data_IF_691806381481
#
_entry.id   IF_691806381481
#
_cell.length_a   1.000
_cell.length_b   1.000
_cell.length_c   1.000
_cell.angle_alpha   90.00
_cell.angle_beta   90.00
_cell.angle_gamma   90.00
#
_symmetry.space_group_name_H-M   'P 1'
#
loop_
_entity.id
_entity.type
_entity.pdbx_description
1 polymer ?
#
# COMPACT_ATOMS: atom_id res chain seq x y z
N UNK A 1 -44.43 -36.15 11.99
CA UNK A 1 -44.49 -35.03 12.57
C UNK A 1 -43.57 -34.79 13.35
N UNK A 2 -42.42 -34.24 13.61
CA UNK A 2 -41.07 -33.48 14.47
C UNK A 2 -42.06 -33.50 15.92
N UNK A 3 -41.34 -33.92 16.98
CA UNK A 3 -41.70 -33.61 17.88
C UNK A 3 -41.70 -32.47 18.71
N UNK A 4 -42.87 -31.16 19.50
CA UNK A 4 -42.48 -29.97 19.55
C UNK A 4 -41.17 -29.68 20.35
N UNK A 5 -41.07 -30.67 21.05
CA UNK A 5 -39.24 -30.96 21.72
C UNK A 5 -38.53 -31.38 20.90
N UNK A 6 -38.37 -32.30 20.02
CA UNK A 6 -37.02 -32.18 18.83
C UNK A 6 -36.74 -30.35 18.23
N UNK A 7 -38.21 -29.83 17.69
CA UNK A 7 -38.10 -28.64 16.94
C UNK A 7 -37.59 -27.94 17.61
N UNK A 8 -37.68 -27.80 19.33
CA UNK A 8 -36.74 -26.96 19.85
C UNK A 8 -35.39 -27.14 20.66
N UNK A 9 -35.15 -28.32 20.38
CA UNK A 9 -33.89 -28.96 20.55
C UNK A 9 -33.04 -28.52 19.09
N UNK A 10 -33.63 -28.65 17.64
CA UNK A 10 -32.91 -28.42 16.78
C UNK A 10 -32.81 -26.68 16.50
N UNK A 11 -33.28 -25.57 17.05
CA UNK A 11 -33.70 -24.14 17.16
C UNK A 11 -32.36 -23.66 17.97
N UNK A 12 -32.04 -24.75 19.50
CA UNK A 12 -31.47 -24.39 20.26
C UNK A 12 -29.99 -24.54 19.51
N UNK A 13 -29.66 -25.77 19.05
CA UNK A 13 -28.04 -26.15 18.67
C UNK A 13 -28.25 -25.22 17.35
N UNK A 14 -28.96 -24.82 16.70
CA UNK A 14 -28.63 -23.48 15.54
C UNK A 14 -28.56 -22.18 16.45
N UNK A 15 -29.05 -22.09 17.18
CA UNK A 15 -28.78 -20.86 18.01
C UNK A 15 -27.43 -20.18 18.48
N UNK A 16 -26.79 -21.62 18.91
CA UNK A 16 -25.50 -22.12 19.69
C UNK A 16 -24.43 -21.97 18.62
N UNK A 17 -24.83 -22.61 17.54
CA UNK A 17 -23.48 -22.74 15.84
C UNK A 17 -23.39 -21.25 15.26
N UNK A 18 -24.64 -20.53 15.71
CA UNK A 18 -24.58 -18.86 14.66
C UNK A 18 -24.04 -18.24 16.30
N UNK A 19 -24.12 -18.19 17.43
CA UNK A 19 -23.43 -17.22 18.38
C UNK A 19 -22.40 -17.90 18.84
N UNK A 20 -21.84 -18.73 18.52
CA UNK A 20 -20.36 -19.09 17.94
C UNK A 20 -19.70 -18.94 17.03
N UNK A 21 -20.40 -18.49 16.09
CA UNK A 21 -19.64 -17.71 14.72
C UNK A 21 -19.52 -16.39 14.99
N UNK A 22 -21.05 -15.80 15.38
CA UNK A 22 -20.43 -14.57 15.52
C UNK A 22 -19.47 -14.19 16.87
N UNK A 23 -19.49 -15.29 18.18
CA UNK A 23 -18.21 -15.11 19.00
C UNK A 23 -16.79 -15.23 18.50
N UNK A 24 -16.76 -16.26 17.27
CA UNK A 24 -15.20 -16.33 16.07
C UNK A 24 -15.31 -14.98 15.67
N UNK A 25 -15.90 -14.58 14.87
CA UNK A 25 -16.05 -13.30 14.08
C UNK A 25 -15.99 -12.02 15.06
N UNK A 26 -16.33 -11.85 16.33
CA UNK A 26 -16.40 -10.79 17.18
C UNK A 26 -15.25 -10.69 18.22
N UNK A 27 -14.29 -11.99 18.72
CA UNK A 27 -13.03 -11.88 19.37
C UNK A 27 -12.25 -12.83 18.66
N UNK A 28 -11.74 -13.69 18.28
CA UNK A 28 -11.04 -14.49 17.49
C UNK A 28 -10.48 -13.91 16.35
N UNK A 29 -11.33 -13.16 15.25
CA UNK A 29 -10.68 -12.89 14.34
C UNK A 29 -9.15 -11.39 14.59
N UNK A 30 -10.10 -10.86 15.65
CA UNK A 30 -9.51 -9.39 15.69
C UNK A 30 -8.34 -10.29 16.70
N UNK A 31 -8.21 -11.36 17.65
CA UNK A 31 -7.17 -11.32 18.25
C UNK A 31 -6.13 -11.61 17.34
N UNK A 32 -6.60 -12.69 16.32
CA UNK A 32 -5.55 -13.37 15.41
C UNK A 32 -4.62 -12.26 14.14
N UNK A 33 -5.66 -11.01 13.90
CA UNK A 33 -4.85 -10.15 13.55
C UNK A 33 -4.09 -9.44 14.30
N UNK A 34 -4.71 -9.44 15.68
CA UNK A 34 -3.59 -8.35 16.49
C UNK A 34 -2.17 -8.90 16.57
N UNK A 35 -2.16 -10.62 17.27
CA UNK A 35 -1.02 -11.86 17.01
C UNK A 35 -0.29 -11.10 15.38
N UNK A 36 -1.18 -11.27 14.62
CA UNK A 36 -0.42 -11.33 13.21
C UNK A 36 0.59 -9.90 12.56
N UNK A 37 -0.59 -9.14 13.36
CA UNK A 37 -0.03 -7.23 13.16
C UNK A 37 1.39 -7.55 13.94
N UNK A 38 1.45 -7.98 15.22
CA UNK A 38 2.10 -7.68 16.02
C UNK A 38 3.45 -9.32 15.61
N UNK A 39 3.26 -9.77 14.69
CA UNK A 39 4.35 -11.06 14.08
C UNK A 39 5.16 -10.39 12.34
N UNK A 40 4.59 -9.58 12.44
CA UNK A 40 4.93 -8.75 11.52
C UNK A 40 5.75 -7.45 12.00
N UNK A 41 6.07 -6.94 13.28
CA UNK A 41 6.46 -5.88 14.12
C UNK A 41 5.27 -4.82 14.10
N UNK A 42 3.92 -4.73 14.05
CA UNK A 42 3.10 -3.70 13.66
C UNK A 42 2.05 -4.16 15.12
N UNK A 43 1.66 -2.97 16.20
CA UNK A 43 1.01 -2.67 16.81
C UNK A 43 -0.59 -2.83 16.46
N UNK A 44 -1.69 -2.73 16.78
CA UNK A 44 -3.04 -3.30 16.42
C UNK A 44 -3.65 -1.62 16.47
N UNK A 45 -2.89 -0.97 16.91
CA UNK A 45 -3.51 1.09 17.66
C UNK A 45 -2.61 1.64 15.85
N UNK A 46 -2.01 0.96 15.12
CA UNK A 46 -1.48 1.88 14.12
C UNK A 46 -2.52 2.19 12.93
N UNK A 47 -3.70 2.51 13.42
CA UNK A 47 -4.82 2.99 12.22
C UNK A 47 -3.89 4.34 11.98
N UNK A 48 -4.18 4.41 10.32
CA UNK A 48 -3.11 5.71 9.95
C UNK A 48 -3.41 6.94 10.73
N UNK A 49 -2.35 7.23 10.82
CA UNK A 49 -1.66 8.55 11.45
C UNK A 49 -2.10 9.64 11.32
N UNK A 50 -2.54 9.80 9.95
CA UNK A 50 -2.56 11.03 8.90
C UNK A 50 -3.84 11.39 8.45
N UNK A 51 -4.91 11.00 8.49
CA UNK A 51 -5.96 11.64 8.33
C UNK A 51 -6.92 13.10 8.52
N UNK A 52 -5.97 13.02 9.97
CA UNK A 52 -5.87 14.54 10.44
C UNK A 52 -4.88 15.61 10.15
N UNK A 53 -3.85 14.68 9.73
CA UNK A 53 -2.66 15.70 9.37
C UNK A 53 -2.80 16.27 7.74
N UNK A 54 -3.61 15.15 6.81
CA UNK A 54 -3.66 15.70 5.49
C UNK A 54 -4.80 16.58 5.70
N UNK A 55 -6.20 16.62 6.12
CA UNK A 55 -6.81 17.52 6.15
C UNK A 55 -6.04 18.87 6.48
N UNK A 56 -5.50 19.39 7.56
CA UNK A 56 -4.58 20.33 7.89
C UNK A 56 -3.75 21.19 7.26
N UNK A 57 -3.27 19.61 6.08
CA UNK A 57 -1.79 20.39 5.30
C UNK A 57 -2.75 20.69 3.96
N UNK A 58 -3.67 20.41 3.86
CA UNK A 58 -4.69 20.50 2.96
C UNK A 58 -4.70 22.00 2.61
N UNK A 59 -5.55 22.39 3.96
CA UNK A 59 -5.85 23.53 4.14
C UNK A 59 -5.14 24.42 4.16
N UNK A 60 -3.78 24.20 4.77
CA UNK A 60 -2.61 25.45 4.81
C UNK A 60 -2.15 25.44 3.41
N UNK A 61 -2.14 24.25 2.71
CA UNK A 61 -2.26 24.75 1.71
C UNK A 61 -2.65 25.48 0.29
N UNK A 62 -4.09 25.04 0.49
CA UNK A 62 -5.22 25.98 -0.40
C UNK A 62 -4.96 27.59 0.22
N UNK A 63 -5.09 27.68 1.43
CA UNK A 63 -5.21 28.97 1.46
C UNK A 63 -3.94 29.47 1.67
N UNK A 64 -2.95 29.38 1.56
CA UNK A 64 -1.59 29.82 0.57
C UNK A 64 -1.48 29.91 -0.80
N UNK A 65 -1.95 29.30 -1.41
CA UNK A 65 -1.79 28.68 -2.59
C UNK A 65 -3.91 28.72 -3.48
N UNK A 66 -4.69 29.23 -3.15
CA UNK A 66 -5.93 29.10 -3.64
C UNK A 66 -5.41 28.27 -4.95
N UNK A 67 -5.23 28.58 -6.26
CA UNK A 67 -4.97 28.16 -7.80
C UNK A 67 -4.87 26.48 -7.69
N UNK A 68 -4.20 26.38 -6.69
CA UNK A 68 -4.00 24.58 -6.75
C UNK A 68 -4.76 23.56 -6.05
N UNK A 69 -6.14 24.25 -5.36
CA UNK A 69 -6.97 23.40 -4.98
C UNK A 69 -7.95 22.25 -6.30
N UNK A 70 -7.85 22.54 -7.22
CA UNK A 70 -8.34 21.46 -8.37
C UNK A 70 -7.13 20.73 -8.31
N UNK A 71 -5.76 20.95 -9.38
CA UNK A 71 -4.81 20.55 -9.02
C UNK A 71 -4.04 19.29 -8.42
N UNK A 72 -4.68 19.61 -6.90
CA UNK A 72 -4.10 18.95 -5.94
C UNK A 72 -5.56 18.02 -5.77
N UNK A 73 -6.70 18.10 -6.04
CA UNK A 73 -7.89 17.48 -5.91
C UNK A 73 -8.03 16.32 -6.64
N UNK A 74 -7.38 16.50 -8.03
CA UNK A 74 -7.28 15.19 -9.90
C UNK A 74 -6.09 14.70 -9.25
N UNK A 75 -5.01 15.32 -8.31
CA UNK A 75 -4.27 14.24 -8.26
C UNK A 75 -4.03 13.43 -7.03
N UNK A 76 -4.86 13.57 -6.09
CA UNK A 76 -5.53 12.85 -4.89
C UNK A 76 -6.26 11.86 -5.77
N UNK A 77 -7.40 12.03 -6.25
CA UNK A 77 -8.08 10.96 -7.01
C UNK A 77 -7.58 10.21 -7.83
N UNK A 78 -7.12 10.64 -8.71
CA UNK A 78 -5.90 9.73 -9.45
C UNK A 78 -4.63 8.59 -8.82
N UNK A 79 -4.54 9.36 -7.97
CA UNK A 79 -3.53 8.27 -7.33
C UNK A 79 -4.50 7.23 -6.07
N UNK A 80 -5.60 7.68 -5.80
CA UNK A 80 -6.88 6.77 -5.47
C UNK A 80 -6.86 5.48 -6.12
N UNK A 81 -7.35 6.25 -7.72
CA UNK A 81 -7.53 5.40 -8.37
C UNK A 81 -6.84 4.15 -8.84
N UNK A 82 -5.85 4.78 -9.34
CA UNK A 82 -4.60 3.75 -9.38
C UNK A 82 -3.97 2.86 -8.39
N UNK A 83 -4.10 3.26 -7.13
CA UNK A 83 -4.61 2.67 -5.74
C UNK A 83 -5.23 1.30 -5.89
N UNK A 84 -6.22 1.45 -6.64
CA UNK A 84 -7.92 0.70 -6.54
C UNK A 84 -7.05 -0.63 -7.27
N UNK A 85 -6.37 -0.42 -8.53
CA UNK A 85 -5.36 -1.29 -9.03
C UNK A 85 -3.88 -1.61 -9.09
N UNK A 86 -3.75 -1.49 -7.86
CA UNK A 86 -2.12 -1.98 -6.95
C UNK A 86 -1.12 -0.99 -7.42
N UNK A 87 -1.58 0.18 -8.48
CA UNK A 87 -0.44 0.69 -8.24
C UNK A 87 -0.20 1.97 -7.80
N UNK A 88 0.92 2.17 -6.76
CA UNK A 88 1.18 3.10 -5.70
C UNK A 88 1.97 4.26 -6.30
N UNK A 89 1.83 5.07 -5.55
CA UNK A 89 2.44 6.70 -6.03
C UNK A 89 3.94 6.65 -5.45
N UNK A 90 4.85 7.04 -6.78
CA UNK A 90 5.97 7.04 -6.21
C UNK A 90 6.59 8.93 -6.32
N UNK A 91 7.16 8.90 -5.76
CA UNK A 91 7.96 10.57 -5.61
C UNK A 91 8.18 11.10 -7.35
N UNK A 92 9.34 10.14 -7.50
CA UNK A 92 10.04 10.30 -9.07
C UNK A 92 8.85 10.56 -10.30
N UNK A 93 7.77 9.84 -9.88
CA UNK A 93 6.65 10.02 -10.80
C UNK A 93 5.81 11.46 -11.24
N UNK A 94 5.96 11.62 -12.41
CA UNK A 94 5.06 12.59 -12.73
C UNK A 94 3.55 12.41 -12.10
N UNK A 95 2.95 13.55 -11.77
CA UNK A 95 1.91 13.12 -11.14
C UNK A 95 0.89 12.87 -12.59
N UNK A 96 1.02 14.06 -13.64
CA UNK A 96 0.62 13.83 -15.03
C UNK A 96 0.50 12.48 -15.31
N UNK A 97 1.17 11.26 -15.22
CA UNK A 97 1.50 10.18 -15.45
C UNK A 97 -0.37 9.17 -14.25
N UNK A 98 -0.13 9.66 -13.49
CA UNK A 98 -1.10 9.13 -12.50
C UNK A 98 -2.64 9.77 -13.13
N UNK A 99 -2.87 10.76 -13.51
CA UNK A 99 -3.71 11.51 -14.24
C UNK A 99 -4.09 10.96 -15.35
N UNK A 100 -3.42 10.47 -16.27
CA UNK A 100 -3.73 10.31 -17.33
C UNK A 100 -3.67 8.28 -17.59
N UNK A 101 -2.79 7.49 -16.34
CA UNK A 101 -3.34 6.21 -16.17
C UNK A 101 -5.14 6.40 -15.27
N UNK A 102 -5.41 7.67 -14.65
CA UNK A 102 -7.19 7.26 -13.84
C UNK A 102 -7.98 7.28 -15.25
N UNK A 103 -7.61 8.26 -16.12
CA UNK A 103 -8.46 8.80 -16.85
C UNK A 103 -8.96 7.30 -18.18
N UNK A 104 -7.21 6.91 -18.43
CA UNK A 104 -7.58 5.53 -18.83
C UNK A 104 -8.72 4.73 -18.70
N UNK A 105 -8.61 4.59 -17.20
CA UNK A 105 -10.10 3.65 -16.55
C UNK A 105 -11.44 4.07 -16.54
N UNK A 106 -11.52 5.57 -16.67
CA UNK A 106 -13.13 6.08 -16.18
C UNK A 106 -13.63 5.92 -17.38
N UNK A 107 -13.24 5.32 -18.73
CA UNK A 107 -14.12 5.54 -19.62
C UNK A 107 -15.36 4.43 -19.41
N UNK A 108 -17.00 5.23 -18.93
CA UNK A 108 -17.71 4.08 -18.57
C UNK A 108 -18.57 3.46 -19.29
N UNK A 109 -17.27 2.52 -20.47
CA UNK A 109 -18.12 1.28 -20.60
C UNK A 109 -16.97 0.06 -20.84
N UNK A 110 -15.59 -0.04 -19.97
CA UNK A 110 -14.80 -0.73 -19.13
C UNK A 110 -15.17 -1.65 -18.07
N UNK A 111 -15.35 -3.10 -18.34
CA UNK A 111 -14.85 -3.88 -17.24
C UNK A 111 -13.91 -4.02 -16.14
N UNK A 112 -14.41 -4.22 -14.87
CA UNK A 112 -13.27 -3.97 -14.47
C UNK A 112 -12.02 -4.62 -14.78
N UNK A 113 -12.25 -5.88 -15.24
CA UNK A 113 -11.12 -6.55 -15.94
C UNK A 113 -9.91 -5.76 -16.82
N UNK A 114 -10.58 -5.44 -17.94
CA UNK A 114 -10.35 -4.09 -19.01
C UNK A 114 -9.33 -3.08 -18.33
N UNK A 115 -10.24 -2.70 -17.38
CA UNK A 115 -9.52 -1.13 -16.84
C UNK A 115 -8.32 -1.96 -16.05
N UNK A 116 -8.61 -2.98 -15.43
CA UNK A 116 -7.07 -3.46 -14.71
C UNK A 116 -6.03 -3.54 -15.98
N UNK A 117 -6.21 -4.59 -17.12
CA UNK A 117 -5.45 -4.59 -18.13
C UNK A 117 -4.51 -3.35 -18.38
N UNK A 118 -5.38 -2.94 -18.97
CA UNK A 118 -5.10 -1.40 -19.44
C UNK A 118 -4.57 -0.34 -18.41
N UNK A 119 -4.45 -0.59 -17.20
CA UNK A 119 -3.64 0.03 -15.99
C UNK A 119 -2.65 -0.59 -15.81
N UNK A 120 -2.59 -1.59 -16.15
CA UNK A 120 -1.16 -2.49 -15.76
C UNK A 120 -0.29 -2.14 -17.49
N UNK A 121 -0.88 -2.35 -18.14
CA UNK A 121 -0.07 -2.18 -20.18
C UNK A 121 0.44 -0.92 -19.84
N UNK A 122 -0.33 0.33 -19.61
CA UNK A 122 -0.08 1.85 -18.93
C UNK A 122 1.35 2.18 -18.14
N UNK A 123 1.14 1.57 -17.05
CA UNK A 123 2.62 1.74 -16.11
C UNK A 123 3.66 0.20 -16.72
N UNK A 124 3.42 -0.86 -16.92
CA UNK A 124 4.51 -1.20 -17.39
C UNK A 124 5.08 -0.38 -18.57
N UNK A 125 4.23 -0.47 -19.81
CA UNK A 125 5.26 0.53 -20.59
C UNK A 125 5.40 1.90 -20.40
N UNK A 126 5.25 2.64 -19.17
CA UNK A 126 6.09 3.55 -18.64
C UNK A 126 7.39 3.59 -18.28
N UNK A 127 7.37 2.64 -17.39
CA UNK A 127 8.69 1.87 -16.77
C UNK A 127 9.45 1.03 -17.52
N UNK A 128 9.16 0.33 -18.45
CA UNK A 128 9.96 0.01 -19.46
C UNK A 128 10.37 1.06 -20.57
N UNK A 129 9.85 2.01 -20.69
CA UNK A 129 10.65 3.43 -21.73
C UNK A 129 11.64 4.09 -20.74
N UNK A 130 11.54 3.77 -19.03
CA UNK A 130 12.44 4.58 -18.27
C UNK A 130 13.66 3.71 -18.21
N UNK A 131 14.25 3.66 -16.85
CA UNK A 131 15.03 2.90 -16.10
C UNK A 131 14.82 2.68 -14.95
N UNK A 132 14.00 1.80 -15.25
CA UNK A 132 13.24 0.75 -13.42
C UNK A 132 13.94 0.50 -12.46
N UNK A 133 15.65 0.09 -13.01
CA UNK A 133 16.95 0.03 -11.91
C UNK A 133 17.54 1.35 -11.53
N UNK A 134 17.30 2.28 -12.00
CA UNK A 134 17.94 3.62 -11.81
C UNK A 134 16.71 4.24 -11.12
N UNK A 135 15.79 3.73 -10.65
CA UNK A 135 14.33 4.46 -9.85
C UNK A 135 14.58 4.18 -8.33
N UNK A 136 15.03 5.48 -8.03
CA UNK A 136 14.91 5.57 -6.50
C UNK A 136 16.24 4.64 -5.40
N UNK A 137 16.77 4.23 -5.91
CA UNK A 137 17.95 3.27 -5.33
C UNK A 137 18.73 3.97 -3.83
N UNK A 138 18.96 5.42 -4.16
CA UNK A 138 18.94 6.19 -3.00
C UNK A 138 18.27 6.18 -2.28
N UNK A 139 16.79 6.40 -2.23
CA UNK A 139 15.81 6.36 -1.51
C UNK A 139 14.84 5.26 -1.01
N UNK A 140 15.85 3.69 -1.40
CA UNK A 140 15.89 2.99 -0.95
C UNK A 140 16.85 2.60 0.67
N UNK A 141 18.19 2.97 0.01
CA UNK A 141 19.00 2.80 0.85
C UNK A 141 18.62 3.76 2.16
N UNK A 142 18.36 4.70 1.82
CA UNK A 142 17.75 5.56 2.78
C UNK A 142 16.26 5.28 3.86
N UNK A 143 15.44 4.46 3.56
CA UNK A 143 14.28 3.99 4.19
C UNK A 143 14.70 2.83 4.60
N UNK A 144 15.36 1.53 4.37
CA UNK A 144 16.10 0.43 4.93
C UNK A 144 17.11 0.81 5.94
N UNK A 145 17.96 1.93 5.54
CA UNK A 145 19.11 2.12 6.66
C UNK A 145 20.19 1.10 5.52
N UNK A 146 21.71 1.98 5.63
CA UNK A 146 22.37 1.17 5.01
C UNK A 146 23.04 -0.16 4.70
N UNK A 147 22.59 -0.75 5.97
CA UNK A 147 22.98 -2.35 6.13
C UNK A 147 22.55 -3.27 5.09
N UNK A 148 21.08 -2.86 4.86
CA UNK A 148 20.32 -3.11 3.48
C UNK A 148 20.97 -2.83 1.79
N UNK A 149 21.63 -1.94 1.93
CA UNK A 149 21.90 -1.37 1.07
C UNK A 149 22.35 -2.52 -0.32
N UNK A 150 23.12 -3.60 -0.22
CA UNK A 150 23.71 -4.63 -0.90
C UNK A 150 22.49 -5.51 -1.72
N UNK A 151 21.24 -5.77 -0.68
CA UNK A 151 20.24 -5.75 -1.34
C UNK A 151 19.05 -5.26 -1.73
N UNK A 152 19.32 -3.94 -1.89
CA UNK A 152 18.50 -3.32 -2.26
C UNK A 152 18.93 -2.95 -3.53
N UNK A 153 20.06 -2.92 -3.72
CA UNK A 153 21.14 -2.87 -5.22
C UNK A 153 20.50 -3.84 -5.64
N UNK A 154 20.59 -5.18 -4.94
CA UNK A 154 20.82 -6.39 -5.80
C UNK A 154 19.39 -6.72 -6.13
N UNK A 155 17.98 -6.06 -5.30
CA UNK A 155 16.91 -6.11 -5.72
C UNK A 155 16.52 -5.33 -7.35
N UNK A 156 17.62 -3.85 -7.82
CA UNK A 156 17.13 -2.77 -8.19
C UNK A 156 18.27 -3.48 -9.89
N UNK A 157 19.00 -4.13 -9.60
CA UNK A 157 19.58 -5.19 -10.97
C UNK A 157 19.36 -6.05 -11.41
N UNK A 158 17.60 -6.91 -10.61
CA UNK A 158 17.21 -7.94 -11.01
C UNK A 158 16.07 -7.13 -11.57
N UNK A 159 15.46 -5.93 -11.13
CA UNK A 159 14.17 -5.00 -12.00
C UNK A 159 14.79 -4.43 -13.14
N UNK A 160 16.57 -4.13 -13.17
CA UNK A 160 16.88 -3.57 -14.70
C UNK A 160 17.02 -4.96 -15.88
N UNK A 161 17.05 -5.96 -14.98
CA UNK A 161 17.45 -6.99 -15.99
C UNK A 161 16.03 -8.04 -16.26
N UNK A 162 15.02 -7.63 -16.01
CA UNK A 162 13.71 -8.33 -15.69
C UNK A 162 13.71 -9.60 -15.07
N UNK A 163 14.05 -9.94 -14.23
CA UNK A 163 14.18 -10.70 -13.88
C UNK A 163 13.20 -11.13 -12.34
N UNK A 164 11.91 -10.75 -12.63
CA UNK A 164 10.92 -10.95 -11.79
C UNK A 164 10.88 -11.87 -10.82
N UNK A 165 11.23 -13.53 -11.06
CA UNK A 165 11.23 -14.47 -10.17
C UNK A 165 11.89 -14.72 -8.83
N UNK A 166 13.40 -14.04 -9.24
CA UNK A 166 14.02 -14.13 -7.80
C UNK A 166 13.97 -12.53 -7.27
N UNK A 167 13.32 -11.35 -7.84
CA UNK A 167 12.89 -9.86 -7.38
C UNK A 167 11.85 -10.42 -6.72
N UNK A 168 10.97 -10.61 -7.13
CA UNK A 168 9.24 -10.38 -5.72
C UNK A 168 10.00 -11.05 -5.37
N UNK A 169 10.49 -11.97 -4.44
CA UNK A 169 10.39 -12.57 -3.22
C UNK A 169 11.87 -11.51 -2.27
N UNK A 170 12.49 -11.61 -2.97
CA UNK A 170 13.03 -9.86 -2.28
C UNK A 170 12.40 -8.97 -2.15
N UNK A 171 11.63 -8.12 -2.95
CA UNK A 171 11.39 -7.14 -3.03
C UNK A 171 9.83 -7.07 -1.44
N UNK A 172 9.44 -8.23 -1.72
CA UNK A 172 8.48 -8.87 -0.17
C UNK A 172 9.37 -8.60 1.17
N UNK A 173 10.69 -9.18 1.11
CA UNK A 173 11.35 -9.17 2.11
C UNK A 173 11.26 -7.30 2.45
N UNK A 174 11.99 -6.70 1.78
CA UNK A 174 12.21 -5.22 1.80
C UNK A 174 11.21 -4.73 2.51
N UNK A 175 9.68 -4.80 1.51
CA UNK A 175 8.57 -4.10 2.41
C UNK A 175 8.38 -4.91 3.58
N UNK A 176 8.83 -6.18 4.15
CA UNK A 176 8.37 -6.36 5.20
C UNK A 176 9.22 -5.18 6.39
N UNK A 177 10.65 -5.18 6.22
CA UNK A 177 11.65 -4.60 6.84
C UNK A 177 11.05 -3.09 6.52
N UNK A 178 10.65 -2.63 5.57
CA UNK A 178 10.48 -1.00 5.72
C UNK A 178 8.68 -0.67 6.62
N UNK A 179 8.00 -1.89 6.88
CA UNK A 179 7.08 -1.96 7.89
C UNK A 179 7.45 -2.30 9.10
N UNK A 180 8.61 -2.44 9.37
CA UNK A 180 8.81 -2.89 10.69
C UNK A 180 9.45 -1.38 10.91
N UNK A 181 10.33 -0.78 10.11
CA UNK A 181 10.83 0.36 10.77
C UNK A 181 10.06 1.53 10.40
N UNK A 182 8.81 1.53 9.99
CA UNK A 182 7.43 2.22 10.23
C UNK A 182 6.69 2.23 11.61
N UNK A 183 6.77 1.14 12.44
CA UNK A 183 5.54 0.70 13.44
C UNK A 183 6.95 1.21 14.65
N UNK A 184 8.62 1.03 14.50
CA UNK A 184 9.41 1.32 14.98
C UNK A 184 9.92 2.81 15.20
N UNK A 185 9.25 3.79 14.01
CA UNK A 185 9.24 5.09 13.88
C UNK A 185 8.57 5.83 15.17
N UNK A 186 7.45 4.56 15.58
CA UNK A 186 5.93 5.32 16.44
C UNK A 186 5.62 6.66 16.08
N UNK A 187 5.09 6.54 14.94
CA UNK A 187 4.26 8.23 14.43
C UNK A 187 3.45 8.47 16.07
N UNK A 188 4.01 9.24 16.45
CA UNK A 188 3.27 10.03 17.80
C UNK A 188 2.26 11.24 16.96
N UNK A 189 1.70 11.67 17.94
CA UNK A 189 0.77 12.94 17.91
C UNK A 189 1.82 14.17 17.47
N UNK A 190 3.21 13.95 18.64
CA UNK A 190 4.05 14.87 18.49
C UNK A 190 5.22 14.90 16.92
N UNK A 191 4.95 13.89 16.87
CA UNK A 191 5.72 14.00 15.06
C UNK A 191 4.44 14.85 14.19
N UNK A 192 3.31 14.24 13.99
CA UNK A 192 2.08 15.16 13.32
C UNK A 192 2.16 16.48 13.41
N UNK A 193 2.32 17.44 15.06
CA UNK A 193 2.67 18.55 14.51
C UNK A 193 3.81 19.11 14.65
N UNK A 194 4.88 18.42 14.68
CA UNK A 194 6.26 18.55 13.65
C UNK A 194 6.22 19.17 12.70
N UNK A 195 5.63 18.06 11.30
CA UNK A 195 5.38 18.06 10.63
C UNK A 195 4.29 19.18 9.93
N UNK A 196 3.75 19.55 10.40
CA UNK A 196 2.55 20.42 10.11
C UNK A 196 3.69 22.11 10.56
N UNK A 197 4.20 22.13 11.60
CA UNK A 197 4.86 23.56 11.75
C UNK A 197 6.22 22.99 11.03
N UNK A 198 6.88 22.54 10.38
CA UNK A 198 8.02 22.09 9.65
C UNK A 198 7.25 22.99 7.99
N UNK A 199 5.96 22.06 7.82
CA UNK A 199 5.01 22.58 6.46
C UNK A 199 4.81 24.22 6.73
N UNK A 200 4.57 24.97 7.78
CA UNK A 200 3.97 26.34 7.74
C UNK A 200 5.44 27.08 7.77
N UNK A 201 6.57 26.69 7.47
CA UNK A 201 7.50 27.66 7.79
C UNK A 201 8.77 27.25 6.54
N UNK A 202 8.34 26.06 6.14
CA UNK A 202 9.51 26.24 4.44
C UNK A 202 8.47 26.25 3.21
N UNK A 203 8.13 27.26 2.66
CA UNK A 203 7.02 27.04 1.95
C UNK A 203 7.63 27.31 0.48
N UNK A 204 7.47 26.15 -0.38
CA UNK A 204 7.98 26.32 -1.80
C UNK A 204 6.53 25.73 -2.04
N UNK A 205 5.63 26.20 -3.00
CA UNK A 205 4.55 25.22 -3.64
C UNK A 205 4.76 23.88 -4.51
N UNK A 206 5.96 23.35 -5.32
CA UNK A 206 5.82 22.15 -5.26
C UNK A 206 6.26 20.85 -4.33
N UNK A 207 7.09 21.82 -3.65
CA UNK A 207 7.41 20.22 -2.30
C UNK A 207 6.58 19.93 -1.96
N UNK A 208 5.83 20.29 -1.46
CA UNK A 208 4.51 20.36 -0.68
C UNK A 208 3.29 19.79 -1.56
N UNK A 209 3.00 19.68 -2.60
CA UNK A 209 1.96 19.02 -2.84
C UNK A 209 2.48 17.67 -3.13
N UNK A 210 3.92 17.13 -3.52
CA UNK A 210 4.17 15.83 -3.38
C UNK A 210 4.34 15.14 -2.08
N UNK A 211 4.69 16.08 -0.97
CA UNK A 211 4.39 15.80 0.28
C UNK A 211 2.73 15.07 0.40
N UNK A 212 1.85 16.61 0.48
CA UNK A 212 0.59 15.57 0.39
C UNK A 212 0.62 14.54 -0.52
N UNK A 213 0.62 14.62 -1.60
CA UNK A 213 0.38 12.99 -2.35
C UNK A 213 1.22 11.67 -1.86
N UNK A 214 2.24 11.63 -1.56
CA UNK A 214 3.35 10.82 -0.39
C UNK A 214 2.00 10.65 0.60
N UNK A 215 1.85 11.36 1.43
CA UNK A 215 0.40 11.18 2.53
C UNK A 215 -0.60 10.58 2.52
N UNK A 216 -1.02 10.94 1.39
CA UNK A 216 -2.83 10.79 0.98
C UNK A 216 -2.32 9.00 0.42
N UNK A 217 -1.34 9.07 -0.49
CA UNK A 217 -0.70 7.48 -0.83
C UNK A 217 -0.61 6.55 -0.01
N UNK A 218 -0.09 6.84 1.25
CA UNK A 218 0.41 6.08 1.85
C UNK A 218 -0.66 5.63 2.73
N UNK A 219 -2.00 6.21 3.74
CA UNK A 219 -2.87 5.71 3.89
C UNK A 219 -3.87 5.05 3.05
N UNK A 220 -4.26 5.20 1.71
CA UNK A 220 -4.75 4.58 0.39
C UNK A 220 -4.17 3.14 0.05
N UNK A 221 -2.83 3.17 0.36
CA UNK A 221 -1.88 1.95 -0.12
C UNK A 221 -1.78 1.47 0.74
N UNK A 222 -1.76 1.51 2.22
CA UNK A 222 -1.53 0.58 2.92
C UNK A 222 -2.90 -0.24 3.29
N UNK A 223 -3.74 0.43 3.50
CA UNK A 223 -5.11 -0.52 3.39
C UNK A 223 -5.66 -1.18 2.40
N UNK A 224 -5.85 -0.82 0.91
CA UNK A 224 -6.11 -1.15 -0.10
C UNK A 224 -4.82 -2.06 -0.35
N UNK A 225 -3.45 -2.02 -0.57
CA UNK A 225 -2.55 -2.91 -1.12
C UNK A 225 -2.04 -3.76 0.23
N UNK A 226 -1.36 -3.05 1.01
CA UNK A 226 -0.48 -3.90 1.57
C UNK A 226 -1.24 -4.47 2.67
N UNK A 227 -2.28 -4.32 3.56
CA UNK A 227 -3.22 -4.66 4.01
C UNK A 227 -3.94 -5.72 3.67
N UNK A 228 -4.79 -5.34 2.49
CA UNK A 228 -5.67 -5.94 1.52
C UNK A 228 -5.25 -7.32 0.76
N UNK A 229 -4.32 -6.74 0.19
CA UNK A 229 -3.66 -7.55 -0.98
C UNK A 229 -1.88 -8.65 -0.25
N UNK A 230 -0.90 -7.83 -0.28
CA UNK A 230 -0.16 -8.28 0.37
C UNK A 230 0.10 -9.15 1.50
N UNK A 231 -0.04 -9.08 2.30
CA UNK A 231 -0.48 -9.00 3.84
C UNK A 231 -1.71 -10.01 4.43
N UNK A 232 -2.83 -9.61 3.65
CA UNK A 232 -3.96 -11.28 3.58
C UNK A 232 -3.54 -11.77 3.86
N UNK A 233 -4.08 -12.93 5.39
CA UNK A 233 -4.21 -13.84 5.81
C UNK A 233 -4.80 -15.22 5.51
N UNK A 234 -6.19 -14.48 4.95
CA UNK A 234 -7.29 -15.88 4.32
C UNK A 234 -7.11 -16.16 2.95
N UNK A 235 -6.01 -15.98 2.03
CA UNK A 235 -5.51 -16.29 0.94
C UNK A 235 -5.41 -17.31 0.55
N UNK A 236 -5.97 -17.66 -0.41
CA UNK A 236 -5.93 -19.09 -0.55
C UNK A 236 -5.51 -19.23 -2.70
N UNK A 237 -4.61 -20.09 -2.40
CA UNK A 237 -3.71 -20.48 -4.07
C UNK A 237 -4.93 -19.90 -5.18
N UNK A 238 -6.11 -20.42 -5.40
CA UNK A 238 -7.33 -20.64 -6.08
C UNK A 238 -8.14 -19.30 -6.17
N UNK A 239 -7.78 -18.48 -5.15
CA UNK A 239 -8.23 -16.94 -4.67
C UNK A 239 -7.48 -16.03 -4.66
N UNK A 240 -6.46 -15.71 -6.22
CA UNK A 240 -5.43 -14.78 -5.88
C UNK A 240 -6.12 -13.32 -5.53
N UNK A 241 -5.22 -12.74 -4.63
CA UNK A 241 -5.42 -11.00 -4.30
C UNK A 241 -4.52 -10.56 -5.86
N UNK A 242 -5.15 -9.22 -5.77
CA UNK A 242 -4.98 -8.08 -6.54
C UNK A 242 -3.73 -7.52 -7.10
N UNK A 243 -2.84 -7.90 -6.22
CA UNK A 243 -1.27 -8.03 -6.24
C UNK A 243 -0.84 -9.34 -5.43
N UNK A 244 0.39 -9.47 -5.94
CA UNK A 244 0.95 -10.89 -5.65
C UNK A 244 0.83 -10.94 -3.93
N UNK A 245 0.46 -12.11 -3.31
CA UNK A 245 0.29 -11.93 -1.63
C UNK A 245 1.44 -12.78 -1.37
N UNK A 246 2.02 -12.19 -0.38
CA UNK A 246 3.11 -12.67 0.94
C UNK A 246 3.16 -13.78 1.01
N UNK A 247 2.03 -14.00 1.67
CA UNK A 247 1.89 -15.51 2.57
C UNK A 247 1.73 -16.85 1.46
N UNK A 248 1.12 -16.15 0.39
CA UNK A 248 1.52 -17.53 -1.10
C UNK A 248 3.09 -17.60 -1.22
N UNK A 249 3.58 -16.57 -1.35
CA UNK A 249 5.04 -16.52 -2.57
C UNK A 249 5.76 -17.36 -1.30
N UNK A 250 6.29 -16.45 -0.39
CA UNK A 250 6.95 -17.04 1.11
C UNK A 250 6.49 -18.31 1.71
N UNK A 251 5.72 -19.21 1.43
CA UNK A 251 5.29 -20.33 1.69
C UNK A 251 5.21 -21.75 0.79
N UNK A 252 5.80 -20.81 -0.50
CA UNK A 252 5.86 -21.66 -1.87
C UNK A 252 4.36 -22.34 -1.95
N UNK A 253 3.05 -21.48 -2.14
CA UNK A 253 2.00 -21.97 -2.62
C UNK A 253 1.69 -20.98 -3.45
N UNK A 254 2.42 -20.11 -4.10
CA UNK A 254 2.03 -19.81 -5.49
C UNK A 254 3.24 -19.75 -6.40
N UNK A 255 2.67 -20.59 -7.61
CA UNK A 255 3.66 -20.64 -9.06
C UNK A 255 4.57 -19.23 -9.45
N UNK A 256 5.77 -19.56 -9.51
CA UNK A 256 6.80 -18.80 -9.80
C UNK A 256 6.26 -18.66 -11.45
N UNK A 257 6.11 -19.82 -11.95
CA UNK A 257 6.18 -19.56 -13.70
C UNK A 257 5.05 -19.14 -14.07
N UNK A 258 4.30 -18.48 -13.37
CA UNK A 258 2.62 -17.42 -13.22
C UNK A 258 2.86 -16.19 -12.72
N UNK A 259 4.21 -15.89 -12.43
CA UNK A 259 4.71 -14.24 -12.02
C UNK A 259 5.14 -13.84 -13.26
N UNK A 260 4.16 -11.93 -12.86
CA UNK A 260 4.90 -11.15 -14.28
C UNK A 260 6.10 -10.21 -14.26
N UNK A 261 6.03 -9.44 -15.12
CA UNK A 261 6.30 -7.95 -14.85
C UNK A 261 5.60 -7.17 -14.16
N UNK A 262 4.21 -7.21 -14.49
CA UNK A 262 3.36 -6.53 -13.42
C UNK A 262 3.42 -6.76 -12.09
N UNK A 263 3.58 -7.75 -11.46
CA UNK A 263 3.84 -8.24 -10.33
C UNK A 263 5.13 -7.32 -9.60
N UNK A 264 5.97 -8.09 -9.95
CA UNK A 264 7.05 -7.33 -9.74
C UNK A 264 7.25 -5.51 -9.87
N UNK A 265 6.77 -4.85 -10.55
CA UNK A 265 6.33 -3.45 -10.85
C UNK A 265 5.54 -2.85 -9.40
N UNK A 266 4.30 -3.71 -9.45
CA UNK A 266 3.49 -3.29 -8.30
C UNK A 266 3.73 -3.30 -7.20
N UNK A 267 4.72 -4.56 -6.57
CA UNK A 267 5.36 -4.63 -5.67
C UNK A 267 6.91 -3.20 -5.17
N UNK A 268 7.26 -3.29 -6.90
CA UNK A 268 8.18 -2.31 -6.15
C UNK A 268 7.79 -0.93 -6.24
N UNK A 269 6.72 -0.54 -6.81
CA UNK A 269 5.81 0.96 -6.92
C UNK A 269 6.08 0.93 -5.02
N UNK A 270 5.18 0.02 -4.54
CA UNK A 270 5.13 0.22 -2.89
C UNK A 270 6.06 -0.04 -2.54
N UNK A 271 7.04 -0.57 -2.61
CA UNK A 271 8.52 -0.43 -1.96
C UNK A 271 8.96 1.23 -1.69
N UNK A 272 9.10 1.92 -3.15
CA UNK A 272 9.25 2.74 -3.41
C UNK A 272 8.56 3.74 -2.41
N UNK A 273 7.00 3.24 -2.62
CA UNK A 273 6.18 4.72 -2.09
C UNK A 273 6.32 4.16 -0.45
N UNK A 274 7.04 3.30 0.41
CA UNK A 274 6.99 2.81 1.60
C UNK A 274 8.65 3.79 1.57
N UNK A 275 9.62 3.92 1.23
CA UNK A 275 10.68 4.31 1.36
C UNK A 275 10.94 5.76 1.51
N UNK A 276 9.97 6.18 1.00
CA UNK A 276 9.79 8.02 0.81
C UNK A 276 9.11 8.37 1.57
N UNK A 277 8.08 7.52 2.21
CA UNK A 277 7.20 7.81 3.54
C UNK A 277 8.11 7.71 5.03
N UNK A 278 9.12 6.80 4.96
CA UNK A 278 9.66 6.90 6.26
C UNK A 278 11.41 7.81 5.74
N UNK A 279 11.51 8.10 4.51
CA UNK A 279 12.69 9.17 4.00
C UNK A 279 11.84 10.81 4.71
N UNK A 280 11.14 10.90 4.15
CA UNK A 280 10.09 12.04 4.92
C UNK A 280 9.91 12.29 6.31
N UNK A 281 9.76 11.31 7.12
CA UNK A 281 9.20 10.64 8.46
C UNK A 281 10.69 10.90 8.81
N UNK A 282 11.73 10.16 8.71
CA UNK A 282 13.20 11.07 9.33
C UNK A 282 13.74 12.13 8.85
N UNK A 283 13.40 13.16 7.65
CA UNK A 283 13.69 14.46 8.33
C UNK A 283 12.86 15.66 8.81
N UNK A 284 11.57 14.60 9.79
CA UNK A 284 10.84 15.40 10.48
C UNK A 284 11.26 15.23 12.14
N UNK A 285 12.13 14.13 12.37
CA UNK A 285 13.02 14.00 13.82
C UNK A 285 14.09 14.29 13.98
#
# INVERSE_FOLDING_TARGET
MISPGQEAVSRFHINQIELNKDIHKSLIAPVNESLRLKAIGMSRNNSPVFADLISELKKSLILKFPEIEEDITVGEEAILQCNRFGWSFVRDFHIETYIEAAEIVDRQDLSYKEKQINMNDFFVKYLDEGDPGSLGAEVLVDGLGEEWEYLAEHVMDLVSKKEYQPAIPLIMILIERMMVNLDRAHLQEKIQKKVINSFEKQITKQKKEFQLYTLKNFDAMFEKTIRNNIFKSDTRPHRPTRILNRHLVVHGKSNPSTWTDVDMYQLLTVLLSLAEVIREHKKLT
#
